data_IF_020602662506
#
_entry.id   IF_020602662506
#
_cell.length_a   1.000
_cell.length_b   1.000
_cell.length_c   1.000
_cell.angle_alpha   90.00
_cell.angle_beta   90.00
_cell.angle_gamma   90.00
#
_symmetry.space_group_name_H-M   'P 1'
#
loop_
_entity.id
_entity.type
_entity.pdbx_description
1 polymer ?
#
# COMPACT_ATOMS: atom_id res chain seq x y z
N UNK A 1 33.12 23.36 0.52
CA UNK A 1 32.37 23.48 -0.33
C UNK A 1 31.60 22.63 -1.82
N UNK A 2 32.53 21.66 -1.86
CA UNK A 2 33.04 21.08 -3.66
C UNK A 2 32.14 19.72 -3.91
N UNK A 3 32.09 19.04 -2.36
CA UNK A 3 31.62 17.86 -2.38
C UNK A 3 30.10 17.84 -2.05
N UNK A 4 29.48 18.58 -1.13
CA UNK A 4 28.01 18.90 -1.34
C UNK A 4 27.27 18.81 -2.40
N UNK A 5 27.33 19.76 -3.49
CA UNK A 5 27.18 19.99 -4.93
C UNK A 5 26.73 18.53 -4.93
N UNK A 6 27.86 17.64 -5.18
CA UNK A 6 27.74 16.72 -5.82
C UNK A 6 26.58 15.78 -5.39
N UNK A 7 26.63 15.32 -4.53
CA UNK A 7 25.58 14.95 -3.40
C UNK A 7 23.94 15.45 -4.05
N UNK A 8 24.30 16.35 -3.96
CA UNK A 8 22.16 17.21 -3.92
C UNK A 8 22.02 16.73 -5.61
N UNK A 9 23.06 16.56 -6.68
CA UNK A 9 22.79 16.75 -8.34
C UNK A 9 22.63 15.12 -8.17
N UNK A 10 23.11 14.21 -8.14
CA UNK A 10 22.78 12.60 -7.57
C UNK A 10 21.43 12.35 -6.84
N UNK A 11 21.06 13.03 -5.90
CA UNK A 11 19.35 12.77 -5.38
C UNK A 11 18.66 13.66 -6.61
N UNK A 12 18.69 14.05 -7.58
CA UNK A 12 17.80 14.86 -8.65
C UNK A 12 17.52 13.65 -9.62
N UNK A 13 18.53 13.07 -9.93
CA UNK A 13 18.81 12.00 -10.71
C UNK A 13 16.99 11.30 -11.17
N UNK A 14 16.42 11.26 -11.55
CA UNK A 14 14.75 10.76 -12.21
C UNK A 14 15.29 9.39 -11.95
N UNK A 15 14.97 8.66 -11.13
CA UNK A 15 14.45 7.01 -11.39
C UNK A 15 13.15 6.66 -11.98
N UNK A 16 13.15 5.86 -12.62
CA UNK A 16 12.20 5.23 -12.90
C UNK A 16 11.34 5.02 -11.60
N UNK A 17 10.48 5.45 -11.56
CA UNK A 17 9.29 4.47 -10.25
C UNK A 17 8.75 3.48 -10.87
N UNK A 18 8.67 2.68 -10.42
CA UNK A 18 7.87 1.34 -10.35
C UNK A 18 6.34 1.70 -9.37
N UNK A 19 5.37 1.94 -9.86
CA UNK A 19 4.38 1.94 -9.02
C UNK A 19 4.27 0.75 -8.65
N UNK A 20 4.00 0.19 -7.09
CA UNK A 20 4.00 -1.00 -6.21
C UNK A 20 2.59 -1.14 -6.75
N UNK A 21 1.48 -1.75 -7.60
CA UNK A 21 0.29 -2.04 -8.18
C UNK A 21 -0.51 -1.84 -6.89
N UNK A 22 -1.44 -2.84 -6.90
CA UNK A 22 -2.26 -3.39 -5.78
C UNK A 22 -1.91 -3.40 -4.57
N UNK A 23 -0.55 -3.47 -4.20
CA UNK A 23 0.09 -3.85 -2.65
C UNK A 23 0.36 -2.43 -2.44
N UNK A 24 0.30 -1.43 -3.01
CA UNK A 24 0.00 -0.14 -2.73
C UNK A 24 -1.00 0.67 -1.82
N UNK A 25 -2.28 0.03 -2.81
CA UNK A 25 -3.54 0.54 -2.29
C UNK A 25 -3.87 -0.59 -0.74
N UNK A 26 -3.22 -1.35 -0.39
CA UNK A 26 -3.32 -2.08 0.75
C UNK A 26 -2.50 -1.57 1.78
N UNK A 27 -2.90 -1.20 3.09
CA UNK A 27 -2.42 -1.34 3.89
C UNK A 27 -1.51 -2.47 4.94
N UNK A 28 -0.74 -2.67 5.35
CA UNK A 28 0.06 -3.68 6.02
C UNK A 28 -0.42 -4.27 6.72
N UNK A 29 -0.75 -5.68 7.16
CA UNK A 29 -1.84 -6.41 7.54
C UNK A 29 -0.98 -6.10 9.31
N UNK A 30 0.17 -5.69 9.45
CA UNK A 30 0.39 -5.10 10.97
C UNK A 30 0.71 -3.84 11.17
N UNK A 31 -0.30 -3.14 12.41
CA UNK A 31 -1.04 -1.90 12.66
C UNK A 31 0.86 -1.53 13.19
N UNK A 32 1.64 -1.77 14.17
CA UNK A 32 2.60 -1.42 13.71
C UNK A 32 3.75 -1.44 12.65
N UNK A 33 3.87 -2.31 11.56
CA UNK A 33 4.18 -2.17 10.65
C UNK A 33 3.21 -0.93 9.41
N UNK A 34 2.00 -0.66 9.55
CA UNK A 34 1.78 0.09 8.82
C UNK A 34 2.08 1.72 9.86
N UNK A 35 2.26 1.85 10.86
CA UNK A 35 2.62 2.27 11.53
C UNK A 35 4.28 3.17 11.39
N UNK A 36 4.60 2.58 10.62
CA UNK A 36 6.18 2.73 10.29
C UNK A 36 5.77 2.82 8.77
N UNK A 37 4.51 3.17 7.97
CA UNK A 37 4.72 2.94 6.65
C UNK A 37 5.28 2.06 5.54
N UNK A 38 5.53 0.83 6.04
CA UNK A 38 6.32 -0.44 5.90
C UNK A 38 7.46 -0.52 6.12
N UNK A 39 8.20 0.66 7.15
CA UNK A 39 9.67 0.46 6.68
C UNK A 39 10.16 -0.83 8.38
N UNK A 40 9.99 -1.77 8.26
CA UNK A 40 9.75 -3.25 9.37
C UNK A 40 10.46 -3.94 8.80
N UNK A 41 11.52 -4.16 7.50
CA UNK A 41 12.21 -5.29 7.60
C UNK A 41 13.37 -6.00 8.37
N UNK A 42 14.11 -4.29 8.58
CA UNK A 42 15.33 -4.63 9.14
C UNK A 42 15.17 -4.84 10.86
N UNK A 43 13.46 -4.57 11.17
CA UNK A 43 13.21 -4.49 11.52
C UNK A 43 12.52 -5.61 12.42
N UNK A 44 12.24 -6.38 12.16
CA UNK A 44 10.68 -7.50 12.40
C UNK A 44 11.08 -7.90 13.14
N UNK A 45 10.86 -7.97 14.52
CA UNK A 45 10.84 -8.45 16.02
C UNK A 45 9.64 -8.89 16.59
N UNK A 46 8.58 -9.42 15.66
CA UNK A 46 6.93 -9.71 16.64
C UNK A 46 6.99 -11.16 15.16
N UNK A 47 6.00 -11.61 15.70
CA UNK A 47 5.27 -12.86 14.45
C UNK A 47 4.77 -12.49 13.38
N UNK A 48 5.08 -11.28 12.71
CA UNK A 48 4.79 -10.88 11.41
C UNK A 48 6.07 -10.87 10.54
N UNK A 49 7.01 -11.53 11.60
CA UNK A 49 8.29 -11.41 10.55
C UNK A 49 8.53 -12.51 9.51
N UNK A 50 7.40 -13.40 9.80
CA UNK A 50 6.88 -14.35 8.67
C UNK A 50 6.46 -13.56 7.41
N UNK A 51 6.18 -12.51 7.23
CA UNK A 51 5.81 -11.53 5.97
C UNK A 51 7.10 -11.03 5.74
N UNK A 52 8.07 -10.23 6.37
CA UNK A 52 8.72 -9.20 6.41
C UNK A 52 10.13 -9.80 5.94
N UNK A 53 10.97 -10.63 7.49
CA UNK A 53 11.88 -11.14 7.21
C UNK A 53 11.91 -12.82 8.44
N UNK A 54 11.63 -13.76 7.84
CA UNK A 54 11.93 -14.36 8.71
C UNK A 54 13.35 -15.09 9.25
N UNK A 55 13.98 -14.19 8.84
CA UNK A 55 15.41 -14.45 9.62
C UNK A 55 14.93 -13.42 11.24
N UNK A 56 14.20 -12.66 11.42
CA UNK A 56 13.84 -11.83 12.42
C UNK A 56 13.09 -12.97 13.81
N UNK A 57 12.67 -14.32 12.93
CA UNK A 57 12.50 -14.85 14.18
C UNK A 57 13.23 -15.72 15.19
N UNK A 58 14.57 -15.56 14.70
CA UNK A 58 15.75 -15.92 15.34
C UNK A 58 15.87 -14.77 16.58
N UNK A 59 15.15 -13.81 16.70
CA UNK A 59 15.52 -12.32 17.85
C UNK A 59 14.26 -13.35 18.96
N UNK A 60 12.69 -13.83 18.43
CA UNK A 60 11.87 -14.00 19.68
C UNK A 60 12.88 -15.37 20.35
N UNK A 61 11.66 -15.06 20.98
CA UNK A 61 12.06 -15.97 22.37
C UNK A 61 10.62 -16.51 23.23
N UNK A 62 10.44 -18.07 23.58
CA UNK A 62 9.26 -18.61 23.73
C UNK A 62 7.73 -18.05 22.78
N UNK A 63 6.87 -18.27 23.31
CA UNK A 63 5.60 -18.62 22.52
C UNK A 63 5.13 -16.61 22.61
N UNK A 64 5.27 -16.43 21.09
CA UNK A 64 4.59 -15.12 21.12
C UNK A 64 3.37 -15.48 20.16
N UNK A 65 2.67 -14.61 20.34
CA UNK A 65 0.91 -14.50 19.89
C UNK A 65 0.96 -13.21 19.40
N UNK A 66 0.53 -12.84 17.87
CA UNK A 66 -0.06 -11.70 17.25
C UNK A 66 -1.17 -11.24 16.54
N UNK A 67 -2.02 -10.77 17.36
CA UNK A 67 -3.66 -10.49 16.54
C UNK A 67 -3.38 -8.90 16.13
N UNK A 68 -3.88 -8.96 14.64
CA UNK A 68 -4.03 -7.15 14.74
C UNK A 68 -4.93 -7.27 13.43
N UNK A 69 -5.59 -5.70 13.64
CA UNK A 69 -6.80 -5.53 12.75
C UNK A 69 -6.89 -4.21 12.25
N UNK A 70 -6.74 -4.19 10.73
CA UNK A 70 -6.92 -3.06 10.51
C UNK A 70 -7.82 -2.38 9.35
N UNK A 71 -8.30 -1.58 9.71
CA UNK A 71 -9.56 -0.70 8.67
C UNK A 71 -9.28 -0.44 8.10
N UNK A 72 -9.65 -0.19 6.37
CA UNK A 72 -9.25 0.81 5.41
C UNK A 72 -10.52 1.25 4.58
N UNK A 73 -9.99 2.55 4.58
CA UNK A 73 -11.21 3.06 3.38
C UNK A 73 -10.35 3.71 2.82
N UNK A 74 -10.60 3.54 1.78
CA UNK A 74 -10.33 3.61 0.46
C UNK A 74 -11.31 4.43 -0.68
N UNK A 75 -10.88 5.85 -1.01
CA UNK A 75 -11.65 7.17 -1.87
C UNK A 75 -10.24 6.94 -2.97
N UNK A 76 -10.80 6.88 -4.29
CA UNK A 76 -10.54 7.44 -5.64
C UNK A 76 -11.34 8.09 -6.10
N UNK A 77 -10.33 9.52 -6.70
CA UNK A 77 -11.37 10.57 -7.80
C UNK A 77 -10.28 10.16 -9.07
N UNK A 78 -11.15 10.38 -10.03
CA UNK A 78 -10.34 10.59 -11.47
C UNK A 78 -11.45 11.56 -12.17
N UNK A 79 -10.46 12.44 -12.82
CA UNK A 79 -11.14 13.34 -13.48
C UNK A 79 -10.47 13.14 -15.13
N UNK A 80 -11.28 12.97 -16.24
CA UNK A 80 -10.49 12.69 -17.08
C UNK A 80 -10.19 13.95 -18.04
N UNK A 81 -9.15 14.06 -18.64
CA UNK A 81 -8.71 15.21 -19.76
C UNK A 81 -9.71 15.54 -20.68
N UNK A 82 -9.80 16.53 -21.00
CA UNK A 82 -10.61 17.69 -21.94
C UNK A 82 -10.73 16.68 -23.30
N UNK A 83 -11.59 16.47 -24.09
CA UNK A 83 -12.09 15.67 -25.14
C UNK A 83 -11.99 16.90 -26.11
N UNK A 84 -10.76 17.20 -26.79
CA UNK A 84 -10.53 18.63 -27.89
C UNK A 84 -10.82 17.43 -29.34
N UNK A 85 -11.92 17.89 -29.89
CA UNK A 85 -12.41 16.88 -31.36
C UNK A 85 -13.22 17.93 -32.22
N UNK A 86 -12.57 18.22 -33.47
CA UNK A 86 -13.43 18.91 -34.14
C UNK A 86 -14.00 20.61 -33.77
N UNK A 87 -13.00 20.80 -33.03
CA UNK A 87 -13.30 22.39 -32.72
C UNK A 87 -14.14 22.72 -31.63
N UNK A 88 -14.45 21.40 -31.18
CA UNK A 88 -15.25 21.80 -29.58
C UNK A 88 -14.57 20.68 -28.44
N UNK A 89 -14.39 21.51 -27.33
CA UNK A 89 -13.88 21.25 -25.90
C UNK A 89 -14.87 20.60 -25.19
N UNK A 90 -14.73 19.14 -24.76
CA UNK A 90 -15.67 18.64 -24.12
C UNK A 90 -15.03 18.79 -22.38
N UNK A 91 -15.09 19.57 -21.66
CA UNK A 91 -14.93 19.00 -20.53
C UNK A 91 -15.99 18.23 -19.25
N UNK A 92 -15.18 17.19 -18.59
CA UNK A 92 -15.57 16.12 -17.53
C UNK A 92 -15.28 16.88 -16.46
N UNK A 93 -16.73 15.93 -15.81
CA UNK A 93 -16.29 16.42 -13.89
C UNK A 93 -15.60 15.49 -13.44
N UNK A 94 -15.32 15.12 -11.87
CA UNK A 94 -14.60 14.31 -11.56
C UNK A 94 -15.31 12.98 -10.96
N UNK A 95 -15.19 12.13 -10.96
CA UNK A 95 -15.77 10.84 -10.76
C UNK A 95 -15.08 10.21 -9.07
N UNK A 96 -15.85 10.09 -8.72
CA UNK A 96 -15.79 9.79 -7.48
C UNK A 96 -16.17 8.23 -7.16
N UNK A 97 -14.95 7.53 -6.55
CA UNK A 97 -15.16 6.20 -5.51
C UNK A 97 -14.73 6.21 -4.36
N UNK A 98 -15.80 5.54 -3.65
CA UNK A 98 -15.46 5.04 -2.40
C UNK A 98 -15.32 3.75 -1.95
N UNK A 99 -14.61 2.77 -1.38
CA UNK A 99 -14.93 1.25 -0.91
C UNK A 99 -15.54 1.48 0.54
N UNK A 100 -16.66 0.17 0.54
CA UNK A 100 -16.41 0.41 1.74
C UNK A 100 -15.75 -0.33 2.86
N UNK A 101 -15.69 -0.30 3.94
CA UNK A 101 -14.81 -0.27 5.19
C UNK A 101 -14.60 -1.58 4.97
N UNK A 102 -13.36 -1.87 4.88
CA UNK A 102 -12.44 -3.42 4.95
C UNK A 102 -11.78 -3.73 6.01
N UNK A 103 -11.94 -4.73 6.21
CA UNK A 103 -11.25 -5.07 7.73
C UNK A 103 -10.16 -6.40 6.87
N UNK A 104 -8.64 -6.08 7.57
CA UNK A 104 -7.62 -6.54 7.19
C UNK A 104 -7.08 -7.40 8.30
N UNK A 105 -7.40 -8.64 8.76
CA UNK A 105 -7.15 -9.18 9.61
C UNK A 105 -5.47 -9.79 10.32
N UNK A 106 -4.92 -10.44 11.12
CA UNK A 106 -3.52 -10.76 10.73
C UNK A 106 -3.65 -11.48 12.13
N UNK A 107 -3.16 -12.85 12.47
CA UNK A 107 -3.12 -13.82 13.21
C UNK A 107 -1.23 -14.60 12.98
N UNK A 108 -0.69 -13.72 14.17
CA UNK A 108 0.47 -15.23 13.75
C UNK A 108 0.95 -15.58 15.30
N UNK A 109 1.97 -16.65 14.73
CA UNK A 109 2.15 -17.44 16.01
C UNK A 109 3.62 -17.67 16.12
N UNK A 110 4.21 -17.36 17.07
CA UNK A 110 5.78 -18.21 16.71
C UNK A 110 5.76 -18.74 18.14
N UNK A 111 6.68 -20.24 18.07
CA UNK A 111 7.18 -20.30 19.24
C UNK A 111 8.77 -21.12 19.02
N UNK A 112 9.82 -21.17 19.84
CA UNK A 112 10.94 -21.93 20.04
C UNK A 112 10.75 -23.09 20.51
N UNK A 113 11.70 -23.99 20.21
CA UNK A 113 11.68 -25.40 21.16
C UNK A 113 13.23 -25.38 21.97
N UNK A 114 13.33 -25.74 23.14
CA UNK A 114 14.46 -25.68 23.84
C UNK A 114 15.09 -27.33 23.47
N UNK A 115 14.50 -27.91 23.01
CA UNK A 115 14.68 -29.14 22.59
C UNK A 115 15.93 -28.76 21.34
N UNK A 116 15.14 -28.28 19.93
CA UNK A 116 15.50 -27.38 19.11
C UNK A 116 16.30 -26.20 18.99
N UNK A 117 17.40 -25.67 19.59
CA UNK A 117 17.29 -24.47 20.04
C UNK A 117 18.22 -23.74 18.43
N UNK A 118 18.19 -24.75 17.62
CA UNK A 118 18.71 -24.23 16.03
C UNK A 118 17.48 -23.42 15.54
N UNK A 119 16.22 -23.75 16.08
CA UNK A 119 14.85 -23.91 14.94
C UNK A 119 13.85 -23.39 15.51
N UNK A 120 13.36 -22.18 15.06
CA UNK A 120 12.45 -21.73 15.41
C UNK A 120 11.28 -21.44 14.72
N UNK A 121 9.82 -21.69 14.94
CA UNK A 121 8.67 -21.94 14.07
C UNK A 121 7.65 -20.87 13.94
N UNK A 122 7.10 -20.48 12.95
CA UNK A 122 6.05 -19.89 12.94
C UNK A 122 5.07 -19.93 12.21
N UNK A 123 3.86 -19.38 12.35
CA UNK A 123 2.84 -19.68 11.62
C UNK A 123 1.70 -18.25 11.16
N UNK A 124 1.21 -18.20 10.15
CA UNK A 124 -0.05 -16.75 10.23
C UNK A 124 -0.73 -17.05 9.55
N UNK A 125 -1.91 -16.26 9.49
CA UNK A 125 -2.87 -16.02 8.71
C UNK A 125 -3.28 -14.60 8.88
N UNK A 126 -3.23 -14.04 7.46
CA UNK A 126 -3.67 -12.58 6.99
C UNK A 126 -4.50 -12.19 5.99
N UNK A 127 -5.25 -11.16 6.26
CA UNK A 127 -6.36 -10.82 5.53
C UNK A 127 -5.63 -10.53 3.57
N UNK A 128 -7.11 -10.82 2.99
CA UNK A 128 -6.12 -10.69 1.71
C UNK A 128 -5.94 -9.66 1.34
N UNK A 129 -4.76 -9.25 0.73
CA UNK A 129 -4.19 -8.09 -0.52
C UNK A 129 -5.17 -7.93 -1.80
N UNK A 130 -6.46 -7.96 -1.94
CA UNK A 130 -6.45 -7.49 -2.94
C UNK A 130 -8.17 -6.98 -3.11
N UNK A 131 -8.61 -6.12 -3.95
CA UNK A 131 -9.72 -4.47 -4.14
C UNK A 131 -10.74 -5.26 -4.49
N UNK A 132 -11.50 -4.49 -3.18
CA UNK A 132 -13.33 -4.81 -3.07
C UNK A 132 -13.47 -4.06 -4.34
N UNK A 133 -14.94 -4.36 -5.09
CA UNK A 133 -15.19 -4.07 -6.06
C UNK A 133 -15.63 -2.44 -6.32
N UNK A 134 -14.50 -2.25 -7.38
CA UNK A 134 -14.48 -0.75 -7.54
C UNK A 134 -15.40 -0.54 -8.87
N UNK A 135 -16.25 0.38 -8.49
CA UNK A 135 -17.33 0.68 -9.06
C UNK A 135 -17.23 2.14 -9.80
N UNK A 136 -16.41 2.69 -10.80
CA UNK A 136 -17.06 4.16 -11.54
C UNK A 136 -18.34 3.92 -11.71
N UNK A 137 -18.96 5.69 -11.96
CA UNK A 137 -19.94 5.81 -12.87
C UNK A 137 -20.06 5.34 -14.00
N UNK A 138 -20.99 4.17 -14.34
CA UNK A 138 -20.64 4.27 -16.03
C UNK A 138 -21.20 4.98 -17.44
N UNK A 139 -21.72 6.48 -16.72
CA UNK A 139 -21.95 7.58 -17.24
C UNK A 139 -21.18 8.58 -16.97
N UNK A 140 -20.56 9.58 -17.70
CA UNK A 140 -19.83 10.73 -16.58
C UNK A 140 -20.13 11.67 -17.38
N UNK A 141 -20.42 12.62 -16.45
CA UNK A 141 -21.12 14.34 -16.40
C UNK A 141 -20.15 15.08 -17.51
N UNK A 142 -20.60 15.46 -18.65
CA UNK A 142 -20.06 16.55 -19.70
C UNK A 142 -20.29 17.94 -18.60
N UNK A 143 -19.54 18.59 -17.81
CA UNK A 143 -19.63 19.85 -17.52
C UNK A 143 -19.76 21.08 -18.28
N UNK A 144 -18.67 20.81 -19.44
CA UNK A 144 -18.75 22.23 -20.01
C UNK A 144 -18.68 21.73 -21.53
N UNK A 145 -19.36 22.55 -22.85
CA UNK A 145 -19.26 22.14 -24.06
C UNK A 145 -18.68 23.70 -24.63
N UNK A 146 -17.71 24.04 -24.60
CA UNK A 146 -17.36 25.34 -25.52
C UNK A 146 -16.97 25.15 -27.06
N UNK A 147 -17.56 25.62 -28.30
CA UNK A 147 -16.97 25.65 -29.65
C UNK A 147 -16.39 26.78 -29.82
N UNK A 148 -14.57 26.93 -30.34
CA UNK A 148 -13.81 27.43 -30.91
C UNK A 148 -14.20 28.97 -31.14
N UNK A 149 -15.08 29.19 -32.01
CA UNK A 149 -15.89 30.33 -32.05
C UNK A 149 -16.51 31.20 -31.46
N UNK A 150 -16.51 31.30 -29.70
CA UNK A 150 -17.18 31.69 -29.26
C UNK A 150 -18.59 31.68 -28.87
#
# INVERSE_FOLDING_TARGET
>A
MRLQVASLLLAAAPTTALAGGFESEYPDNNARVLGRAGAFVARADDPSAIQYNPAGLARLHGLNLLLSVNLVNVTQAFTPDDDVRARRVRSFGEAEQSVDLIAAPMLALHFDLEALPAFDFAVGIYGPSGTTHRKFPGQWTIEGVTDSRG
#
